data_IF_856443725532
#
_entry.id   IF_856443725532
#
_cell.length_a   1.000
_cell.length_b   1.000
_cell.length_c   1.000
_cell.angle_alpha   90.00
_cell.angle_beta   90.00
_cell.angle_gamma   90.00
#
_symmetry.space_group_name_H-M   'P 1'
#
loop_
_entity.id
_entity.type
_entity.pdbx_description
1 polymer ?
#
# COMPACT_ATOMS: atom_id res chain seq x y z
N UNK A 1 11.17 21.40 25.92
CA UNK A 1 10.87 21.18 24.51
C UNK A 1 11.98 20.85 23.99
N UNK A 2 11.96 19.47 22.98
CA UNK A 2 13.06 18.50 22.62
C UNK A 2 12.74 18.80 21.24
N UNK A 3 14.12 19.28 20.67
CA UNK A 3 14.55 19.67 19.29
C UNK A 3 15.24 18.63 18.69
N UNK A 4 15.06 18.38 17.41
CA UNK A 4 15.86 17.57 16.67
C UNK A 4 16.36 18.19 14.89
N UNK A 5 17.60 18.09 14.37
CA UNK A 5 18.00 18.44 13.74
C UNK A 5 18.18 17.25 12.45
N UNK A 6 18.08 17.50 11.42
CA UNK A 6 18.33 16.14 10.61
C UNK A 6 19.22 16.97 9.87
N UNK A 7 20.30 16.72 9.70
CA UNK A 7 21.44 17.59 8.68
C UNK A 7 21.60 16.89 7.17
N UNK A 8 22.04 17.88 6.39
CA UNK A 8 23.02 16.97 5.49
C UNK A 8 22.39 16.30 4.27
N UNK A 9 21.22 16.08 4.74
CA UNK A 9 20.85 14.98 3.73
C UNK A 9 20.15 15.53 2.55
N UNK A 10 19.42 15.13 1.64
CA UNK A 10 19.01 15.05 0.19
C UNK A 10 17.33 15.44 0.43
N UNK A 11 16.92 16.27 1.13
CA UNK A 11 15.46 16.43 1.68
C UNK A 11 14.74 16.62 0.07
N UNK A 12 13.35 15.58 0.32
CA UNK A 12 12.90 15.47 -1.53
C UNK A 12 11.27 15.18 -0.63
N UNK A 13 11.02 16.39 -0.85
CA UNK A 13 9.33 16.88 -0.60
C UNK A 13 8.76 17.04 -1.54
N UNK A 14 8.07 15.74 -2.45
CA UNK A 14 7.22 16.08 -3.56
C UNK A 14 5.99 16.99 -3.36
N UNK A 15 5.34 17.32 -2.18
CA UNK A 15 4.61 18.00 -1.99
C UNK A 15 4.15 19.50 -2.10
N UNK A 16 6.36 20.32 -1.87
CA UNK A 16 6.23 21.33 -1.92
C UNK A 16 7.40 21.38 -3.32
N UNK A 17 7.35 20.77 -3.99
CA UNK A 17 8.48 20.67 -5.19
C UNK A 17 9.79 20.87 -4.12
N UNK A 18 10.45 20.21 -3.78
CA UNK A 18 11.44 20.45 -2.91
C UNK A 18 12.19 18.81 -3.66
N UNK A 19 13.82 18.79 -4.04
CA UNK A 19 14.22 17.99 -4.01
C UNK A 19 15.78 18.71 -3.86
N UNK A 20 16.49 19.01 -2.63
CA UNK A 20 17.98 19.38 -2.78
C UNK A 20 18.69 19.30 -1.37
N UNK A 21 19.54 19.03 -1.35
CA UNK A 21 20.29 19.00 -0.29
C UNK A 21 20.19 19.82 0.97
N UNK A 22 20.14 20.00 2.27
CA UNK A 22 19.33 20.67 3.24
C UNK A 22 19.06 20.05 4.86
N UNK A 23 18.61 21.21 5.70
CA UNK A 23 18.44 20.47 6.98
C UNK A 23 17.34 20.38 7.39
N UNK A 24 16.50 19.91 8.53
CA UNK A 24 15.36 19.60 8.54
C UNK A 24 15.11 19.63 10.03
N UNK A 25 14.54 20.94 10.67
CA UNK A 25 14.38 21.04 11.99
C UNK A 25 13.00 20.50 12.59
N UNK A 26 13.08 19.93 13.82
CA UNK A 26 11.86 19.56 14.34
C UNK A 26 11.86 20.04 15.72
N UNK A 27 10.67 20.43 16.37
CA UNK A 27 10.38 21.10 17.38
C UNK A 27 9.42 19.53 17.85
N UNK A 28 9.89 19.19 18.95
CA UNK A 28 8.33 18.14 19.86
C UNK A 28 8.03 17.28 18.57
N UNK A 29 6.71 17.04 18.50
CA UNK A 29 5.88 16.46 17.54
C UNK A 29 5.92 16.84 16.05
N UNK A 30 6.59 18.44 15.93
CA UNK A 30 6.14 19.14 14.46
C UNK A 30 7.57 19.32 13.81
N UNK A 31 7.14 19.52 12.79
CA UNK A 31 8.00 20.34 11.47
C UNK A 31 8.38 21.64 11.89
N UNK A 32 9.32 21.71 12.29
CA UNK A 32 9.72 23.01 12.23
C UNK A 32 9.94 24.01 10.64
N UNK A 33 10.47 23.46 9.89
CA UNK A 33 10.94 24.00 8.76
C UNK A 33 12.36 23.27 7.91
N UNK A 34 12.91 23.56 6.83
CA UNK A 34 13.81 23.65 6.11
C UNK A 34 14.68 24.58 6.06
N UNK A 35 15.84 24.30 6.32
CA UNK A 35 17.23 25.59 7.14
C UNK A 35 16.79 26.44 7.15
N UNK A 36 16.05 26.25 8.68
CA UNK A 36 15.83 27.43 9.22
C UNK A 36 16.65 28.05 10.00
N UNK A 37 17.88 27.85 10.08
CA UNK A 37 19.07 28.38 10.24
C UNK A 37 19.38 28.17 11.68
N UNK A 38 18.50 27.42 11.95
CA UNK A 38 18.69 26.43 13.79
C UNK A 38 20.05 25.96 13.37
N UNK A 39 20.99 26.28 14.01
CA UNK A 39 22.45 25.31 14.23
C UNK A 39 22.82 23.87 15.31
N UNK A 40 21.84 24.41 16.64
CA UNK A 40 21.95 24.03 17.60
C UNK A 40 20.34 23.04 18.19
N UNK A 41 20.71 22.14 18.78
CA UNK A 41 19.40 20.89 18.82
C UNK A 41 19.83 19.70 19.71
N UNK A 42 18.89 19.54 20.59
CA UNK A 42 18.93 18.13 21.94
C UNK A 42 19.72 17.39 20.93
N UNK A 43 18.68 16.64 20.14
CA UNK A 43 19.80 15.46 19.09
C UNK A 43 19.71 16.04 17.82
N UNK A 44 20.67 15.35 17.03
CA UNK A 44 21.45 15.94 15.55
C UNK A 44 21.15 14.05 15.13
N UNK A 45 20.80 14.55 14.33
CA UNK A 45 20.43 13.25 13.12
C UNK A 45 21.46 13.40 11.63
N UNK A 46 22.94 13.11 11.62
CA UNK A 46 23.70 12.47 10.54
C UNK A 46 22.52 11.96 9.25
N UNK A 47 22.90 12.88 8.29
CA UNK A 47 21.75 12.36 7.21
C UNK A 47 22.94 12.39 5.70
N UNK A 48 23.83 12.99 5.81
CA UNK A 48 24.75 13.03 4.89
C UNK A 48 24.39 11.42 3.99
N UNK A 49 24.49 12.28 2.81
CA UNK A 49 24.52 10.83 1.63
C UNK A 49 22.66 10.25 1.52
N UNK A 50 21.72 10.23 2.27
CA UNK A 50 20.65 10.12 3.07
C UNK A 50 19.96 10.89 2.16
N UNK A 51 18.31 10.31 1.67
CA UNK A 51 17.26 10.84 1.48
C UNK A 51 16.32 10.97 2.56
N UNK A 52 15.85 12.47 2.69
CA UNK A 52 15.01 12.22 3.81
C UNK A 52 13.80 13.02 3.10
N UNK A 53 12.61 12.10 3.20
CA UNK A 53 11.21 12.90 3.01
C UNK A 53 10.12 12.40 4.08
N UNK A 54 9.57 12.99 3.74
CA UNK A 54 7.89 13.00 4.70
C UNK A 54 7.95 10.86 4.65
N UNK A 55 7.32 10.87 5.93
CA UNK A 55 7.23 9.59 6.70
C UNK A 55 6.19 8.80 5.34
N UNK A 56 7.03 7.35 5.03
CA UNK A 56 5.96 6.37 3.80
C UNK A 56 4.60 6.20 4.20
N UNK A 57 3.49 6.34 3.38
CA UNK A 57 2.43 6.04 3.53
C UNK A 57 1.82 4.25 2.82
N UNK A 58 1.49 3.63 3.42
CA UNK A 58 1.04 2.25 2.37
C UNK A 58 -0.32 2.12 2.82
N UNK A 59 -1.43 1.81 1.37
CA UNK A 59 -3.02 1.85 1.47
C UNK A 59 -3.55 0.85 1.51
N UNK A 60 -2.28 -0.65 1.89
CA UNK A 60 -3.18 -1.58 1.98
C UNK A 60 -2.36 -2.62 2.35
N UNK A 61 -2.89 -2.84 3.38
CA UNK A 61 -2.18 -3.68 4.78
C UNK A 61 -3.27 -4.13 5.69
N UNK A 62 -2.93 -5.79 5.57
CA UNK A 62 -3.69 -6.90 6.63
C UNK A 62 -3.03 -6.81 7.62
N UNK A 63 -3.53 -6.40 8.43
CA UNK A 63 -3.09 -6.67 10.11
C UNK A 63 -3.83 -7.78 10.79
N UNK A 64 -4.62 -8.60 10.39
CA UNK A 64 -5.26 -9.74 10.74
C UNK A 64 -5.83 -9.77 11.73
N UNK A 65 -5.77 -8.80 13.06
CA UNK A 65 -6.23 -8.75 14.22
C UNK A 65 -7.59 -7.14 14.79
N UNK A 66 -8.46 -7.90 14.91
CA UNK A 66 -8.95 -9.27 15.54
C UNK A 66 -8.84 -10.51 14.44
N UNK A 67 -8.54 -11.10 15.38
CA UNK A 67 -9.35 -13.11 14.38
C UNK A 67 -8.42 -13.83 13.95
N UNK A 68 -6.98 -13.05 13.48
CA UNK A 68 -6.10 -14.53 13.14
C UNK A 68 -4.55 -13.67 13.42
N UNK A 69 -4.59 -13.69 14.59
CA UNK A 69 -3.58 -13.40 15.12
C UNK A 69 -2.48 -13.78 15.25
N UNK A 70 -2.49 -15.20 14.87
CA UNK A 70 -1.11 -16.23 14.25
C UNK A 70 -0.29 -15.62 13.09
N UNK A 71 -1.23 -15.08 11.89
CA UNK A 71 -0.89 -14.67 10.78
C UNK A 71 -0.33 -13.18 11.05
N UNK A 72 -0.29 -12.74 11.81
CA UNK A 72 -0.21 -11.21 12.41
C UNK A 72 -0.91 -10.28 13.21
N UNK A 73 -0.15 -9.35 14.07
CA UNK A 73 -0.99 -8.68 14.95
C UNK A 73 -1.14 -7.31 14.73
N UNK A 74 -1.24 -6.31 15.04
CA UNK A 74 -1.40 -5.30 14.86
C UNK A 74 -0.06 -4.71 15.36
N UNK A 75 0.20 -4.96 16.39
CA UNK A 75 1.89 -5.00 17.15
C UNK A 75 2.92 -5.04 16.05
N UNK A 76 2.84 -6.28 15.52
CA UNK A 76 4.19 -7.13 14.49
C UNK A 76 3.79 -6.39 13.35
N UNK A 77 2.71 -6.02 12.42
CA UNK A 77 2.38 -5.57 11.50
C UNK A 77 2.85 -4.00 11.05
N UNK A 78 2.67 -3.14 12.70
CA UNK A 78 3.12 -1.94 12.27
C UNK A 78 5.00 -1.82 13.06
N UNK A 79 5.15 -2.69 13.73
CA UNK A 79 6.58 -2.81 13.60
C UNK A 79 7.24 -3.18 12.09
N UNK A 80 6.54 -3.75 11.81
CA UNK A 80 7.17 -4.42 9.99
C UNK A 80 7.00 -2.94 9.31
N UNK A 81 6.05 -2.29 9.50
CA UNK A 81 5.72 -1.05 8.72
C UNK A 81 6.76 -0.33 8.71
N UNK A 82 7.22 -0.09 10.02
CA UNK A 82 8.32 0.74 10.43
C UNK A 82 9.58 0.23 9.88
N UNK A 83 10.14 -1.06 9.69
CA UNK A 83 11.24 -1.72 9.65
C UNK A 83 11.18 -1.05 7.73
N UNK A 84 9.84 -1.24 6.77
CA UNK A 84 9.81 -0.59 5.87
C UNK A 84 10.38 0.55 5.80
N UNK A 85 10.00 1.37 6.65
CA UNK A 85 9.61 2.63 6.34
C UNK A 85 8.82 3.70 6.77
N UNK A 86 7.70 3.11 6.80
CA UNK A 86 6.40 3.37 6.67
C UNK A 86 5.97 4.25 7.74
N UNK A 87 5.53 5.48 7.81
CA UNK A 87 5.10 5.47 9.23
C UNK A 87 3.47 6.11 9.28
N UNK A 88 2.32 5.66 8.55
CA UNK A 88 1.59 5.18 8.23
C UNK A 88 1.10 4.16 7.86
N UNK A 89 0.09 3.15 7.71
CA UNK A 89 -0.80 2.37 7.16
C UNK A 89 -2.45 2.61 7.39
N UNK A 90 -2.85 2.51 5.76
CA UNK A 90 -4.29 1.85 5.66
C UNK A 90 -4.58 0.47 6.19
N UNK A 91 -5.33 -0.08 7.33
CA UNK A 91 -5.10 -1.26 7.80
C UNK A 91 -7.00 -1.64 6.85
N UNK A 92 -7.07 -2.83 6.37
CA UNK A 92 -7.90 -3.78 5.41
C UNK A 92 -8.50 -3.89 6.63
N UNK A 93 -10.43 -3.78 6.42
CA UNK A 93 -11.42 -4.48 6.97
C UNK A 93 -11.31 -6.18 7.39
N UNK A 94 -10.65 -6.81 6.64
CA UNK A 94 -10.23 -8.53 6.65
C UNK A 94 -10.11 -8.96 7.69
N UNK A 95 -11.01 -8.49 9.04
CA UNK A 95 -10.71 -9.51 10.49
C UNK A 95 -11.83 -10.23 10.51
N UNK A 96 -12.30 -11.02 11.77
CA UNK A 96 -12.83 -11.90 12.31
C UNK A 96 -13.40 -10.99 13.77
N UNK A 97 -14.63 -10.57 14.03
CA UNK A 97 -14.89 -10.18 12.93
C UNK A 97 -15.02 -9.12 12.24
N UNK A 98 -15.25 -8.89 10.56
CA UNK A 98 -15.33 -8.13 9.80
C UNK A 98 -15.31 -6.29 10.34
N UNK A 99 -14.34 -5.72 10.16
CA UNK A 99 -14.56 -3.76 10.60
C UNK A 99 -15.84 -2.94 9.89
N UNK A 100 -17.23 -3.74 10.37
CA UNK A 100 -18.32 -3.17 9.49
C UNK A 100 -19.30 -2.15 10.30
N UNK A 101 -18.89 -1.90 11.68
CA UNK A 101 -19.83 -0.91 12.39
C UNK A 101 -18.36 -0.64 13.42
N UNK A 102 -19.35 0.60 13.62
CA UNK A 102 -18.57 1.36 14.80
C UNK A 102 -17.14 0.93 16.11
N UNK A 103 -17.87 -0.08 16.55
CA UNK A 103 -17.38 -0.81 17.76
C UNK A 103 -15.56 -1.23 16.84
N UNK A 104 -15.74 -1.86 15.77
CA UNK A 104 -14.55 -2.68 15.46
C UNK A 104 -13.94 -1.70 15.00
N UNK A 105 -14.01 -0.37 14.34
CA UNK A 105 -13.23 0.64 13.83
C UNK A 105 -12.45 1.28 14.96
N UNK A 106 -13.67 1.20 15.91
CA UNK A 106 -12.55 2.12 17.33
C UNK A 106 -12.10 0.65 17.75
N UNK A 107 -11.86 -0.18 17.89
CA UNK A 107 -11.22 -1.03 18.38
C UNK A 107 -9.78 -1.18 17.99
N UNK A 108 -9.85 -1.64 16.39
CA UNK A 108 -8.55 -1.43 15.45
C UNK A 108 -7.98 -0.10 15.87
N UNK A 109 -8.40 1.14 16.23
CA UNK A 109 -7.59 2.25 16.47
C UNK A 109 -7.25 1.88 17.91
N UNK A 110 -7.89 1.60 19.00
CA UNK A 110 -7.62 1.13 20.41
C UNK A 110 -6.20 0.29 20.41
N UNK A 111 -6.04 -0.93 19.77
CA UNK A 111 -5.13 -1.78 19.65
C UNK A 111 -3.98 -0.97 18.84
N UNK A 112 -4.05 -0.03 17.70
CA UNK A 112 -3.00 0.88 17.35
C UNK A 112 -2.22 2.08 18.56
N UNK A 113 -2.97 2.57 18.97
CA UNK A 113 -2.41 3.67 20.07
C UNK A 113 -1.70 2.37 21.42
N UNK A 114 -2.21 1.52 21.39
CA UNK A 114 -1.63 1.00 22.38
C UNK A 114 -0.07 0.05 22.06
N UNK A 115 0.14 -0.55 20.28
CA UNK A 115 1.26 -0.61 19.96
C UNK A 115 1.97 0.36 19.54
N UNK A 116 1.65 1.88 19.50
CA UNK A 116 2.43 2.98 19.84
C UNK A 116 3.79 2.85 18.34
N UNK A 117 3.75 2.20 17.05
CA UNK A 117 4.46 1.82 16.75
C UNK A 117 4.24 2.97 15.31
N UNK A 118 3.16 2.73 14.49
CA UNK A 118 3.23 3.97 13.51
C UNK A 118 1.47 4.14 13.33
N UNK A 119 1.40 5.61 13.06
CA UNK A 119 -0.38 5.52 12.38
C UNK A 119 -0.94 4.85 11.92
N UNK A 120 -1.94 4.16 12.73
CA UNK A 120 -2.69 3.20 11.53
C UNK A 120 -4.36 3.61 10.97
N UNK A 121 -4.65 4.09 9.97
CA UNK A 121 -5.96 4.50 9.56
C UNK A 121 -7.14 3.42 9.21
N UNK A 122 -8.01 2.65 9.77
CA UNK A 122 -8.85 2.08 9.10
C UNK A 122 -9.23 2.19 8.26
N UNK A 123 -9.56 1.37 7.48
CA UNK A 123 -10.57 1.31 6.16
C UNK A 123 -12.03 0.59 7.03
N UNK A 124 -12.88 0.70 6.55
CA UNK A 124 -14.34 0.04 7.00
C UNK A 124 -15.02 -0.74 5.82
N UNK A 125 -15.91 -1.81 5.88
CA UNK A 125 -16.31 -2.58 5.31
C UNK A 125 -17.19 -1.86 4.26
N UNK A 126 -17.27 -2.20 2.93
CA UNK A 126 -18.60 -1.44 1.97
C UNK A 126 -19.76 -2.50 2.61
N UNK A 127 -19.58 -3.91 2.60
CA UNK A 127 -20.81 -4.33 2.68
C UNK A 127 -20.62 -5.45 4.35
N UNK A 128 -21.81 -5.72 4.39
CA UNK A 128 -21.74 -6.81 6.09
C UNK A 128 -21.15 -7.47 5.71
N UNK A 129 -20.39 -8.52 6.33
CA UNK A 129 -19.57 -9.61 6.54
C UNK A 129 -18.71 -9.44 5.27
N UNK A 130 -18.80 -8.62 3.73
CA UNK A 130 -18.14 -8.59 3.01
C UNK A 130 -18.85 -9.59 1.82
N UNK A 131 -20.22 -9.50 2.09
CA UNK A 131 -20.76 -10.80 1.32
C UNK A 131 -21.58 -9.55 0.10
N UNK A 132 -21.35 -8.62 -0.20
CA UNK A 132 -21.71 -8.26 -1.48
C UNK A 132 -23.23 -7.64 -1.22
N UNK A 133 -24.68 -7.99 -0.44
CA UNK A 133 -25.40 -8.13 -0.41
C UNK A 133 -26.01 -6.67 0.20
N UNK A 134 -25.73 -6.42 1.34
CA UNK A 134 -26.23 -5.23 2.14
C UNK A 134 -24.93 -3.99 2.55
N UNK A 135 -25.09 -2.83 2.16
CA UNK A 135 -24.31 -1.85 2.90
C UNK A 135 -23.81 -2.08 4.32
N UNK A 136 -22.68 -1.94 4.70
CA UNK A 136 -22.10 -1.58 6.11
C UNK A 136 -22.73 -0.40 6.64
N UNK A 137 -22.60 0.06 7.86
CA UNK A 137 -22.99 1.59 8.68
C UNK A 137 -22.03 2.44 8.64
N UNK A 138 -21.95 2.60 7.06
CA UNK A 138 -20.47 3.46 6.25
C UNK A 138 -20.40 4.79 7.50
N UNK A 139 -21.94 5.48 7.75
CA UNK A 139 -21.93 6.67 8.35
C UNK A 139 -21.35 5.98 9.87
N UNK A 140 -21.47 4.98 10.82
CA UNK A 140 -21.30 4.96 11.72
C UNK A 140 -19.90 4.43 11.86
N UNK A 141 -18.93 3.91 10.67
CA UNK A 141 -17.75 3.62 9.97
C UNK A 141 -16.63 5.35 9.79
N UNK A 142 -17.27 5.79 9.18
CA UNK A 142 -16.80 7.61 9.64
C UNK A 142 -16.71 7.92 10.81
N UNK A 143 -17.73 7.61 11.78
CA UNK A 143 -17.53 8.37 13.23
C UNK A 143 -16.43 7.61 13.65
N UNK A 144 -16.39 6.41 13.81
CA UNK A 144 -15.64 4.89 14.41
C UNK A 144 -14.13 5.88 13.63
N UNK A 145 -13.62 6.64 12.90
CA UNK A 145 -12.38 6.74 11.83
C UNK A 145 -12.22 6.38 11.04
N UNK A 146 -12.95 5.47 10.73
CA UNK A 146 -12.58 5.32 8.79
C UNK A 146 -12.33 6.20 7.74
N UNK A 147 -11.29 5.60 7.19
CA UNK A 147 -10.67 7.10 5.95
C UNK A 147 -11.03 6.49 4.73
N UNK A 148 -11.44 5.08 4.58
CA UNK A 148 -12.43 4.61 2.88
C UNK A 148 -12.64 3.59 3.32
N UNK A 149 -13.29 2.70 2.48
CA UNK A 149 -14.03 1.52 2.35
C UNK A 149 -13.87 0.58 1.44
N UNK A 150 -14.06 -0.96 1.88
CA UNK A 150 -13.35 -2.14 0.91
C UNK A 150 -13.48 -3.23 1.38
N UNK A 151 -14.35 -3.94 0.63
CA UNK A 151 -14.29 -5.33 0.75
C UNK A 151 -12.94 -6.33 0.79
N UNK A 152 -12.15 -5.86 1.08
CA UNK A 152 -10.67 -6.45 0.33
C UNK A 152 -10.69 -7.05 -1.06
N UNK A 153 -10.05 -8.90 -0.51
CA UNK A 153 -9.70 -9.49 -1.51
C UNK A 153 -11.45 -9.53 -2.23
N UNK A 154 -12.43 -9.16 -1.60
CA UNK A 154 -13.82 -9.51 -2.11
C UNK A 154 -14.56 -8.56 -2.58
N UNK A 155 -14.22 -8.69 -4.70
CA UNK A 155 -15.07 -7.43 -5.15
C UNK A 155 -16.70 -7.02 -4.73
N UNK A 156 -16.96 -6.17 -4.71
CA UNK A 156 -18.06 -5.70 -4.32
C UNK A 156 -18.42 -5.93 -6.22
N UNK A 157 -19.29 -7.06 -6.57
CA UNK A 157 -19.29 -7.36 -7.73
C UNK A 157 -21.21 -7.17 -8.17
N UNK A 158 -22.22 -7.04 -7.37
CA UNK A 158 -23.23 -6.52 -7.72
C UNK A 158 -22.92 -4.70 -7.92
N UNK A 159 -23.66 -4.51 -9.32
CA UNK A 159 -23.39 -2.98 -9.49
C UNK A 159 -24.93 -2.41 -9.08
N UNK A 160 -25.80 -2.47 -8.58
CA UNK A 160 -26.53 -1.48 -7.21
C UNK A 160 -26.17 -1.01 -6.04
N UNK A 161 -25.31 -2.51 -5.61
CA UNK A 161 -24.68 -2.24 -4.13
C UNK A 161 -23.39 -1.42 -4.40
N UNK A 162 -22.57 -1.16 -5.48
CA UNK A 162 -21.49 -0.22 -5.66
C UNK A 162 -21.64 0.66 -5.99
N UNK A 163 -23.09 1.02 -6.71
CA UNK A 163 -23.58 2.59 -6.89
C UNK A 163 -23.88 3.53 -5.51
N UNK A 164 -24.98 2.60 -4.94
CA UNK A 164 -25.79 2.82 -3.81
C UNK A 164 -24.58 3.23 -2.59
N UNK A 165 -23.13 2.43 -2.64
CA UNK A 165 -22.14 2.65 -1.91
C UNK A 165 -21.28 4.21 -1.82
N UNK A 166 -20.84 4.21 -3.64
CA UNK A 166 -20.20 5.34 -4.36
C UNK A 166 -20.84 6.52 -3.87
N UNK A 167 -22.34 6.43 -4.09
CA UNK A 167 -23.35 7.80 -4.12
C UNK A 167 -23.29 7.93 -1.98
N UNK A 168 -23.66 7.11 -1.32
CA UNK A 168 -23.19 7.30 0.16
C UNK A 168 -21.87 7.86 0.60
N UNK A 169 -20.77 7.20 -0.03
CA UNK A 169 -19.45 7.51 0.58
C UNK A 169 -18.92 8.82 -0.02
N UNK A 170 -19.42 9.37 -1.16
CA UNK A 170 -19.60 10.62 -1.53
C UNK A 170 -19.79 11.95 -0.79
N UNK A 171 -20.85 11.56 0.63
CA UNK A 171 -21.20 12.46 1.44
C UNK A 171 -20.56 12.87 2.61
N UNK A 172 -19.43 12.16 2.39
CA UNK A 172 -18.10 12.06 3.52
C UNK A 172 -16.92 12.20 3.07
N UNK A 173 -17.08 12.53 1.72
CA UNK A 173 -15.81 12.58 0.59
C UNK A 173 -14.43 11.36 0.73
N UNK A 174 -14.99 10.32 1.27
CA UNK A 174 -14.29 9.02 1.49
C UNK A 174 -14.23 8.05 -0.26
N UNK A 175 -12.98 8.08 -0.56
CA UNK A 175 -12.95 6.78 -1.59
C UNK A 175 -13.55 5.32 -1.03
N UNK A 176 -14.26 4.80 -2.18
CA UNK A 176 -14.09 2.91 -1.93
C UNK A 176 -12.85 2.83 -2.85
N UNK A 177 -12.44 1.40 -2.01
CA UNK A 177 -11.40 0.29 -2.81
C UNK A 177 -11.72 -0.76 -2.73
N UNK A 178 -11.44 -0.76 -4.90
CA UNK A 178 -12.43 -2.15 -5.10
C UNK A 178 -11.03 -3.13 -5.64
N UNK A 179 -11.31 -4.30 -5.06
CA UNK A 179 -10.56 -5.16 -5.90
C UNK A 179 -11.23 -5.22 -7.09
N UNK A 180 -10.81 -4.98 -8.21
CA UNK A 180 -11.07 -4.88 -9.47
C UNK A 180 -11.11 -6.54 -10.13
N UNK A 181 -12.11 -7.74 -9.57
CA UNK A 181 -12.18 -8.90 -10.64
C UNK A 181 -13.34 -9.29 -10.98
N UNK A 182 -14.17 -9.62 -12.00
CA UNK A 182 -15.01 -10.40 -12.27
C UNK A 182 -14.92 -11.02 -11.45
N UNK A 183 -15.76 -12.36 -10.16
CA UNK A 183 -15.43 -13.54 -9.42
C UNK A 183 -15.93 -14.89 -10.21
N UNK A 184 -16.32 -15.02 -11.30
CA UNK A 184 -17.19 -15.77 -12.22
C UNK A 184 -15.63 -16.20 -13.16
N UNK A 185 -15.07 -15.20 -13.76
CA UNK A 185 -13.97 -15.73 -14.34
C UNK A 185 -12.62 -15.63 -13.31
N UNK A 186 -12.60 -15.60 -12.26
CA UNK A 186 -11.43 -15.51 -11.24
C UNK A 186 -11.44 -17.29 -10.57
N UNK A 187 -12.97 -17.60 -10.35
CA UNK A 187 -13.55 -18.91 -9.24
C UNK A 187 -12.49 -19.73 -9.50
N UNK A 188 -11.56 -20.36 -8.85
CA UNK A 188 -10.85 -21.51 -8.77
C UNK A 188 -9.73 -21.35 -9.21
N UNK A 189 -9.02 -19.93 -10.18
CA UNK A 189 -7.90 -19.44 -10.54
C UNK A 189 -6.71 -19.32 -10.11
N UNK A 190 -5.67 -19.78 -10.40
CA UNK A 190 -4.55 -19.61 -9.47
C UNK A 190 -3.56 -18.87 -10.15
N UNK A 191 -2.80 -18.75 -11.01
CA UNK A 191 -2.48 -18.00 -11.56
C UNK A 191 -3.24 -17.30 -13.11
N UNK A 192 -1.88 -16.49 -13.84
CA UNK A 192 -2.60 -15.87 -15.17
C UNK A 192 -2.99 -16.58 -16.44
N UNK A 193 -3.76 -16.65 -16.69
CA UNK A 193 -4.37 -17.07 -18.01
C UNK A 193 -3.46 -17.51 -19.50
N UNK A 194 -2.54 -18.16 -19.36
CA UNK A 194 -1.72 -18.17 -20.81
C UNK A 194 -0.92 -19.06 -20.82
N UNK A 195 0.52 -19.17 -21.30
CA UNK A 195 1.48 -20.13 -21.80
C UNK A 195 2.00 -21.34 -20.62
N UNK A 196 2.17 -20.49 -19.01
CA UNK A 196 2.37 -21.04 -18.23
C UNK A 196 1.56 -21.61 -17.33
N UNK A 197 0.29 -21.36 -17.33
CA UNK A 197 -0.94 -21.70 -16.53
C UNK A 197 -0.91 -23.41 -17.78
N UNK A 198 -1.39 -23.33 -19.08
CA UNK A 198 -1.56 -24.27 -20.12
C UNK A 198 -0.39 -25.86 -19.68
N UNK A 199 0.90 -25.50 -19.99
CA UNK A 199 2.03 -25.70 -19.45
C UNK A 199 2.29 -26.98 -18.22
N UNK A 200 1.81 -25.97 -17.07
CA UNK A 200 1.25 -26.42 -15.74
C UNK A 200 0.24 -27.07 -15.51
N UNK A 201 -0.71 -27.11 -16.25
CA UNK A 201 -2.13 -27.80 -15.85
C UNK A 201 -2.80 -26.93 -14.92
N UNK A 202 -2.42 -25.69 -14.04
CA UNK A 202 -2.87 -24.84 -13.56
C UNK A 202 -4.29 -23.64 -14.36
N UNK A 203 -5.22 -23.70 -13.36
CA UNK A 203 -5.96 -22.83 -13.88
C UNK A 203 -5.96 -21.66 -13.94
N UNK A 204 -6.29 -21.01 -15.19
CA UNK A 204 -5.92 -19.88 -15.32
C UNK A 204 -6.77 -19.09 -14.78
N UNK A 205 -6.56 -17.55 -14.53
CA UNK A 205 -7.13 -16.40 -14.33
C UNK A 205 -7.05 -15.12 -15.62
N UNK A 206 -7.96 -14.79 -16.40
CA UNK A 206 -8.13 -14.05 -17.92
C UNK A 206 -7.66 -13.15 -17.28
N UNK A 207 -7.02 -12.04 -17.60
CA UNK A 207 -6.90 -10.57 -18.15
C UNK A 207 -8.04 -9.69 -17.74
N UNK A 208 -9.15 -10.52 -18.66
CA UNK A 208 -10.56 -9.79 -18.92
C UNK A 208 -11.58 -9.63 -17.57
N UNK A 209 -10.66 -10.33 -16.60
CA UNK A 209 -11.69 -10.09 -14.94
C UNK A 209 -11.11 -9.34 -14.55
N UNK A 210 -10.32 -8.38 -14.90
CA UNK A 210 -9.39 -6.83 -13.96
C UNK A 210 -10.53 -5.91 -15.04
N UNK A 211 -9.85 -6.35 -16.15
CA UNK A 211 -10.81 -5.46 -17.67
C UNK A 211 -12.41 -4.63 -17.34
N UNK A 212 -13.07 -5.88 -17.25
CA UNK A 212 -14.29 -5.78 -17.35
C UNK A 212 -14.37 -5.20 -15.90
N UNK A 213 -14.01 -5.41 -14.94
CA UNK A 213 -14.37 -4.73 -13.49
C UNK A 213 -13.95 -3.29 -13.37
N UNK A 214 -13.26 -3.07 -14.11
CA UNK A 214 -12.52 -1.73 -13.99
C UNK A 214 -13.12 -0.98 -14.75
N UNK A 215 -14.07 -1.52 -16.04
CA UNK A 215 -15.11 -0.90 -16.94
C UNK A 215 -15.85 -0.67 -16.08
N UNK A 216 -17.09 -1.29 -15.58
CA UNK A 216 -17.79 -1.29 -14.86
C UNK A 216 -17.58 -0.23 -13.36
N UNK A 217 -16.73 -0.19 -12.96
CA UNK A 217 -16.38 0.67 -11.67
C UNK A 217 -16.05 2.10 -12.27
N UNK A 218 -15.32 2.58 -13.32
CA UNK A 218 -15.36 3.69 -13.81
C UNK A 218 -17.59 3.97 -14.19
N UNK A 219 -17.33 3.49 -14.92
CA UNK A 219 -18.63 3.80 -15.48
C UNK A 219 -20.06 4.26 -14.45
N UNK A 220 -19.36 3.57 -12.97
CA UNK A 220 -20.20 3.58 -11.84
C UNK A 220 -19.99 5.09 -11.01
N UNK A 221 -18.72 5.48 -11.03
CA UNK A 221 -17.79 6.42 -10.66
C UNK A 221 -18.28 7.84 -11.84
N UNK A 222 -18.30 7.74 -12.58
CA UNK A 222 -19.29 8.58 -13.86
C UNK A 222 -20.37 8.95 -13.43
N UNK A 223 -21.02 7.74 -13.06
CA UNK A 223 -22.90 7.83 -13.04
C UNK A 223 -22.87 8.79 -11.70
N UNK A 224 -22.26 8.81 -10.64
CA UNK A 224 -22.58 9.00 -9.49
C UNK A 224 -21.33 9.92 -8.74
N UNK A 225 -20.59 10.16 -9.89
CA UNK A 225 -19.30 11.15 -9.04
C UNK A 225 -18.59 11.03 -7.75
N UNK A 226 -18.40 9.57 -7.13
CA UNK A 226 -17.99 8.87 -6.38
C UNK A 226 -16.55 8.77 -6.47
N UNK A 227 -15.95 8.64 -5.72
CA UNK A 227 -14.60 8.24 -5.53
C UNK A 227 -13.90 6.80 -5.40
N UNK A 228 -13.71 6.18 -6.59
CA UNK A 228 -13.14 5.19 -6.51
C UNK A 228 -11.86 5.08 -6.76
N UNK A 229 -11.12 4.04 -5.59
CA UNK A 229 -9.81 3.43 -5.99
C UNK A 229 -9.56 2.00 -6.69
N UNK A 230 -9.00 1.73 -7.39
CA UNK A 230 -8.66 0.19 -8.13
C UNK A 230 -7.44 -0.08 -7.20
N UNK A 231 -7.62 -1.02 -6.48
CA UNK A 231 -6.65 -1.95 -6.13
C UNK A 231 -6.18 -2.74 -6.94
N UNK A 232 -4.67 -2.40 -6.72
CA UNK A 232 -4.04 -3.79 -7.20
C UNK A 232 -3.90 -4.10 -8.68
N UNK A 233 -3.67 -3.29 -9.06
CA UNK A 233 -3.74 -3.20 -10.64
C UNK A 233 -2.34 -4.18 -11.38
N UNK A 234 -3.29 -5.22 -12.36
CA UNK A 234 -2.22 -6.13 -12.91
C UNK A 234 -2.04 -6.26 -14.36
N UNK A 235 -2.92 -5.17 -15.23
CA UNK A 235 -3.27 -5.93 -16.30
C UNK A 235 -3.02 -4.35 -17.18
N UNK A 236 -2.26 -4.46 -18.35
CA UNK A 236 -2.48 -3.14 -19.17
C UNK A 236 -3.72 -3.13 -20.06
N UNK A 237 -4.75 -3.43 -19.80
CA UNK A 237 -6.34 -3.01 -20.66
C UNK A 237 -6.57 -1.75 -19.41
N UNK A 238 -6.71 -2.55 -17.98
CA UNK A 238 -7.27 -2.06 -17.01
C UNK A 238 -6.38 -0.28 -16.59
N UNK A 239 -5.06 -0.76 -16.75
CA UNK A 239 -4.38 1.25 -17.48
C UNK A 239 -4.61 1.65 -18.38
N UNK A 240 -5.31 1.12 -19.59
CA UNK A 240 -5.41 2.25 -20.64
C UNK A 240 -6.80 2.91 -20.36
N UNK A 241 -7.80 2.08 -19.58
CA UNK A 241 -8.96 2.60 -19.19
C UNK A 241 -9.17 3.53 -18.36
N UNK A 242 -8.20 3.36 -17.19
CA UNK A 242 -7.77 4.49 -16.00
C UNK A 242 -7.49 5.82 -16.19
N UNK A 243 -6.58 5.47 -17.24
CA UNK A 243 -5.27 6.62 -18.57
C UNK A 243 -7.12 7.57 -18.84
N UNK A 244 -7.74 7.09 -19.94
CA UNK A 244 -8.97 7.87 -20.79
C UNK A 244 -10.00 7.84 -19.14
N UNK A 245 -10.09 7.25 -18.03
CA UNK A 245 -10.99 7.83 -17.20
C UNK A 245 -10.64 8.99 -16.41
N UNK A 246 -8.90 8.91 -16.03
CA UNK A 246 -8.65 10.64 -15.91
C UNK A 246 -8.21 11.84 -16.74
N UNK A 247 -8.46 11.50 -18.02
CA UNK A 247 -8.63 12.36 -18.90
C UNK A 247 -9.69 13.20 -19.24
N UNK A 248 -10.71 12.09 -19.07
CA UNK A 248 -12.28 12.95 -18.77
C UNK A 248 -12.83 13.68 -17.54
N UNK A 249 -11.63 13.47 -16.42
CA UNK A 249 -11.86 14.32 -15.12
C UNK A 249 -12.29 13.52 -14.25
N UNK A 250 -12.55 12.13 -14.07
CA UNK A 250 -13.22 11.41 -13.37
C UNK A 250 -12.36 11.25 -11.92
N UNK A 251 -13.08 11.21 -10.90
CA UNK A 251 -12.30 10.70 -9.34
C UNK A 251 -11.97 9.13 -9.52
N UNK A 252 -11.25 8.66 -10.56
CA UNK A 252 -10.35 7.51 -10.40
C UNK A 252 -9.34 7.33 -9.87
N UNK A 253 -8.58 6.78 -8.87
CA UNK A 253 -7.31 6.77 -8.50
C UNK A 253 -7.14 5.03 -8.54
N UNK A 254 -5.69 4.87 -8.51
CA UNK A 254 -5.32 3.32 -8.45
C UNK A 254 -3.85 2.68 -7.86
N UNK A 255 -3.62 1.88 -7.70
CA UNK A 255 -2.50 1.33 -7.00
C UNK A 255 -1.96 0.22 -7.87
N UNK A 256 -0.63 0.03 -7.76
CA UNK A 256 0.05 -1.34 -7.90
C UNK A 256 1.29 -1.56 -6.66
N UNK A 257 1.18 -2.84 -6.90
CA UNK A 257 2.35 -3.81 -5.78
C UNK A 257 3.49 -4.03 -6.46
N UNK A 258 4.87 -3.80 -5.26
CA UNK A 258 5.71 -4.30 -6.03
C UNK A 258 6.06 -5.73 -6.87
N UNK A 259 5.38 -6.82 -6.15
CA UNK A 259 5.82 -7.97 -6.59
C UNK A 259 4.92 -7.94 -8.57
N UNK A 260 3.86 -6.95 -8.65
CA UNK A 260 3.32 -7.30 -10.06
C UNK A 260 4.72 -6.46 -10.60
N UNK A 261 5.25 -5.31 -10.31
CA UNK A 261 6.56 -4.99 -11.25
C UNK A 261 7.92 -5.41 -11.25
N UNK A 262 7.97 -6.70 -10.92
CA UNK A 262 9.25 -7.21 -10.77
C UNK A 262 9.42 -8.96 -11.21
N UNK A 263 7.75 -9.45 -10.78
CA UNK A 263 7.67 -10.87 -11.27
C UNK A 263 6.79 -10.64 -12.43
N UNK A 264 7.06 -12.03 -13.25
CA UNK A 264 6.19 -12.03 -14.20
C UNK A 264 5.63 -13.75 -13.76
N UNK A 265 4.43 -14.47 -14.30
CA UNK A 265 3.47 -15.80 -14.67
C UNK A 265 4.53 -16.53 -14.36
N UNK A 266 5.86 -16.61 -15.00
CA UNK A 266 7.16 -17.65 -15.21
C UNK A 266 7.50 -18.26 -13.63
N UNK A 267 7.76 -17.30 -12.53
CA UNK A 267 7.76 -17.42 -11.39
C UNK A 267 6.74 -18.91 -10.27
N UNK A 268 5.84 -19.02 -10.91
CA UNK A 268 5.11 -19.96 -10.80
C UNK A 268 5.56 -21.65 -11.57
N UNK A 269 6.67 -21.50 -11.90
CA UNK A 269 7.20 -22.58 -12.51
C UNK A 269 7.75 -23.96 -11.50
N UNK A 270 8.27 -23.42 -10.83
CA UNK A 270 8.27 -24.43 -9.43
C UNK A 270 7.25 -25.00 -8.55
N UNK A 271 6.42 -24.55 -8.96
CA UNK A 271 4.97 -24.32 -8.06
C UNK A 271 5.33 -23.52 -7.08
N UNK A 272 5.88 -22.85 -6.43
CA UNK A 272 6.13 -22.86 -5.15
C UNK A 272 5.36 -21.46 -4.85
N UNK A 273 4.54 -21.72 -3.64
CA UNK A 273 3.44 -21.01 -2.71
C UNK A 273 3.75 -19.28 -2.65
N UNK A 274 4.62 -18.90 -2.35
CA UNK A 274 5.06 -17.53 -1.77
C UNK A 274 4.54 -16.56 -2.98
N UNK A 275 4.76 -17.29 -4.61
CA UNK A 275 4.20 -16.64 -5.82
C UNK A 275 3.09 -16.93 -5.89
N UNK A 276 2.20 -17.31 -5.73
CA UNK A 276 0.67 -17.18 -5.70
C UNK A 276 -0.03 -15.92 -4.69
N UNK A 277 -0.32 -14.65 -5.87
CA UNK A 277 -0.36 -13.41 -5.32
C UNK A 277 -1.84 -13.25 -6.22
N UNK A 278 -2.95 -12.42 -5.53
CA UNK A 278 -3.80 -12.26 -6.24
C UNK A 278 -4.61 -10.80 -6.17
N UNK A 279 -4.63 -10.07 -7.48
CA UNK A 279 -4.71 -10.47 -8.69
C UNK A 279 -3.10 -11.28 -9.57
N UNK A 280 -3.33 -12.12 -10.20
CA UNK A 280 -1.88 -13.37 -10.89
C UNK A 280 -0.39 -12.49 -11.19
N UNK A 281 0.39 -12.66 -10.57
CA UNK A 281 1.26 -12.02 -11.85
C UNK A 281 1.31 -12.58 -13.27
N UNK A 282 1.58 -11.58 -13.57
CA UNK A 282 1.12 -11.71 -14.98
C UNK A 282 2.68 -11.38 -16.44
N UNK A 283 2.16 -11.51 -17.20
CA UNK A 283 3.33 -11.28 -18.53
C UNK A 283 3.89 -9.92 -18.28
N UNK A 284 5.12 -10.02 -19.30
CA UNK A 284 6.20 -8.78 -19.36
C UNK A 284 5.21 -7.69 -20.32
N UNK A 285 4.58 -7.81 -20.71
CA UNK A 285 3.44 -7.05 -21.85
C UNK A 285 2.78 -6.07 -20.60
N UNK A 286 2.04 -6.87 -19.07
CA UNK A 286 1.88 -6.16 -18.36
C UNK A 286 1.80 -5.29 -18.00
N UNK A 287 3.46 -6.03 -17.50
CA UNK A 287 4.09 -5.13 -16.49
C UNK A 287 5.02 -3.77 -16.82
N UNK A 288 5.22 -4.07 -18.29
CA UNK A 288 5.96 -2.62 -18.87
C UNK A 288 4.56 -1.67 -19.06
N UNK A 289 3.60 -2.04 -19.34
CA UNK A 289 2.33 -1.22 -19.54
C UNK A 289 1.88 -1.04 -18.00
N UNK A 290 2.12 -1.20 -16.21
CA UNK A 290 2.46 -0.90 -15.16
C UNK A 290 3.21 0.33 -15.07
N UNK A 291 4.42 0.08 -15.12
CA UNK A 291 5.31 1.04 -15.39
C UNK A 291 5.65 2.31 -15.96
N UNK A 292 5.02 2.53 -17.17
CA UNK A 292 4.24 3.46 -18.04
C UNK A 292 2.99 4.08 -17.37
N UNK A 293 1.82 3.31 -16.75
CA UNK A 293 0.71 3.75 -15.96
C UNK A 293 1.32 4.55 -14.60
N UNK A 294 2.36 4.14 -13.97
CA UNK A 294 3.30 4.90 -13.13
C UNK A 294 4.38 6.41 -13.47
N UNK A 295 4.92 5.87 -14.57
CA UNK A 295 5.47 7.30 -15.36
C UNK A 295 4.79 8.56 -15.43
N UNK A 296 3.49 7.98 -16.66
CA UNK A 296 2.62 9.02 -16.63
C UNK A 296 1.37 9.67 -16.13
N UNK A 297 1.71 9.25 -14.67
CA UNK A 297 0.85 9.25 -13.72
C UNK A 297 -0.66 8.93 -13.88
N UNK A 298 -1.01 7.90 -14.71
CA UNK A 298 -2.05 7.53 -14.87
C UNK A 298 -2.23 6.24 -13.53
N UNK A 299 -1.69 5.78 -12.66
CA UNK A 299 -0.96 4.67 -11.85
C UNK A 299 -0.78 5.89 -10.68
N UNK A 300 -1.64 6.29 -9.27
CA UNK A 300 -1.31 6.76 -8.42
C UNK A 300 -0.32 6.71 -7.47
N UNK A 301 -0.22 5.12 -6.93
CA UNK A 301 0.17 4.67 -5.78
C UNK A 301 0.76 3.37 -5.65
N UNK A 302 1.73 3.67 -5.02
CA UNK A 302 2.56 1.93 -4.92
C UNK A 302 2.18 1.63 -3.64
N UNK A 303 1.77 0.26 -3.47
CA UNK A 303 0.87 -0.05 -1.81
C UNK A 303 1.84 -1.67 -2.22
N UNK A 304 2.15 -2.29 -0.83
CA UNK A 304 2.56 -3.32 -0.53
C UNK A 304 1.72 -4.71 -0.56
N UNK A 305 0.32 -4.30 -0.49
CA UNK A 305 -0.63 -5.93 -1.02
C UNK A 305 -0.37 -6.83 0.58
N UNK A 306 0.32 -6.02 1.72
CA UNK A 306 0.84 -6.94 2.71
C UNK A 306 -0.60 -7.86 2.97
N UNK A 307 -0.01 -9.44 3.15
CA UNK A 307 -1.33 -10.77 3.56
C UNK A 307 -0.24 -11.53 4.13
N UNK A 308 0.16 -11.25 5.08
CA UNK A 308 0.58 -12.01 5.71
C UNK A 308 0.50 -13.24 6.15
N UNK A 309 0.59 -14.60 6.11
CA UNK A 309 0.20 -15.63 6.61
C UNK A 309 1.23 -16.71 7.35
N UNK A 310 0.44 -17.65 8.48
CA UNK A 310 1.79 -18.37 8.97
C UNK A 310 2.21 -19.54 8.14
N UNK A 311 3.21 -20.29 8.40
CA UNK A 311 4.16 -21.00 7.97
C UNK A 311 3.20 -22.15 6.84
N UNK A 312 2.64 -22.77 8.24
CA UNK A 312 1.85 -23.98 7.69
C UNK A 312 0.49 -23.59 6.73
N UNK A 313 -0.19 -22.47 6.83
CA UNK A 313 -0.86 -22.04 5.50
C UNK A 313 0.01 -21.89 4.37
N UNK A 314 1.30 -21.72 4.17
CA UNK A 314 1.49 -21.50 2.79
C UNK A 314 2.48 -23.08 2.53
N UNK A 315 2.58 -23.59 3.41
CA UNK A 315 3.04 -25.43 3.11
C UNK A 315 1.97 -25.71 2.59
N UNK A 316 0.88 -25.81 2.31
CA UNK A 316 0.17 -26.51 1.51
C UNK A 316 0.52 -26.56 0.16
N UNK A 317 -0.44 -27.22 -0.56
CA UNK A 317 -0.56 -27.60 -2.07
C UNK A 317 -0.54 -26.19 -2.67
N UNK A 318 -0.08 -26.04 -3.93
CA UNK A 318 -0.69 -24.51 -4.60
C UNK A 318 -1.85 -24.33 -4.98
N UNK A 319 -2.71 -24.92 -5.04
CA UNK A 319 -4.38 -24.89 -5.07
C UNK A 319 -5.11 -24.52 -3.70
N UNK A 320 -4.70 -25.03 -2.67
CA UNK A 320 -5.15 -24.77 -0.92
C UNK A 320 -4.09 -23.46 -0.29
N UNK A 321 -3.12 -23.44 -0.99
CA UNK A 321 -2.29 -22.83 -0.68
C UNK A 321 -3.13 -21.05 -0.61
N UNK A 322 -3.23 -20.49 0.26
CA UNK A 322 -4.10 -19.01 0.29
C UNK A 322 -3.08 -18.11 -0.80
N UNK A 323 -3.71 -17.35 -1.34
CA UNK A 323 -3.16 -16.01 -2.50
C UNK A 323 -2.28 -14.68 -1.27
N UNK A 324 -1.33 -14.28 -1.73
CA UNK A 324 -0.90 -13.22 -0.96
C UNK A 324 0.65 -13.50 -0.76
N UNK A 325 1.55 -12.22 -0.47
CA UNK A 325 3.09 -11.99 0.39
C UNK A 325 3.05 -10.64 1.06
N UNK A 326 4.18 -11.49 2.16
CA UNK A 326 4.83 -9.99 3.29
C UNK A 326 4.95 -8.95 2.14
N UNK A 327 4.67 -7.70 2.46
CA UNK A 327 5.26 -6.60 1.45
C UNK A 327 5.50 -5.63 1.86
N UNK A 328 5.64 -5.22 3.44
CA UNK A 328 5.91 -3.86 4.42
C UNK A 328 7.16 -3.53 3.97
N UNK A 329 8.34 -4.91 4.79
CA UNK A 329 9.56 -4.43 4.88
C UNK A 329 10.58 -5.19 3.17
N UNK A 330 9.30 -5.25 2.01
CA UNK A 330 10.15 -5.32 0.77
C UNK A 330 9.92 -4.34 -0.03
N UNK A 331 8.97 -3.37 -0.16
CA UNK A 331 7.79 -2.62 -0.42
C UNK A 331 9.35 -1.39 -0.94
N UNK A 332 9.82 -0.69 -0.73
CA UNK A 332 10.95 -0.02 -0.60
C UNK A 332 12.06 -0.34 -1.83
N UNK A 333 12.98 -1.67 -0.99
CA UNK A 333 14.05 -2.15 -1.91
C UNK A 333 13.72 -2.86 -3.10
N UNK A 334 12.17 -3.37 -3.33
CA UNK A 334 12.16 -3.59 -4.57
C UNK A 334 11.37 -2.62 -5.41
N UNK A 335 11.34 -1.29 -4.82
CA UNK A 335 10.65 -0.29 -6.27
C UNK A 335 12.48 0.91 -6.47
N UNK A 336 12.94 0.12 -5.16
CA UNK A 336 14.24 0.82 -6.09
C UNK A 336 15.26 -0.02 -6.98
N UNK A 337 15.14 -1.07 -6.94
CA UNK A 337 15.90 -2.04 -7.87
C UNK A 337 14.88 -2.28 -8.96
N UNK A 338 13.66 -2.09 -8.99
CA UNK A 338 12.63 -2.15 -10.56
C UNK A 338 12.26 -0.66 -11.23
N UNK A 339 12.51 0.62 -10.35
CA UNK A 339 12.08 2.17 -10.83
C UNK A 339 13.23 2.77 -10.80
N UNK A 340 14.06 2.70 -9.91
CA UNK A 340 14.94 4.08 -9.26
C UNK A 340 16.53 3.58 -10.30
N UNK A 341 17.39 2.26 -10.07
CA UNK A 341 18.12 1.78 -11.13
C UNK A 341 18.04 1.77 -12.52
N UNK A 342 16.84 0.89 -12.66
CA UNK A 342 16.06 0.87 -14.15
C UNK A 342 15.76 2.41 -14.62
N UNK A 343 16.02 3.66 -14.07
CA UNK A 343 15.69 4.67 -14.01
C UNK A 343 14.35 5.09 -14.84
N UNK A 344 13.29 4.09 -14.74
CA UNK A 344 11.92 4.23 -15.15
C UNK A 344 11.42 5.58 -14.26
N UNK A 345 11.77 5.29 -12.85
CA UNK A 345 11.31 6.71 -12.00
C UNK A 345 12.31 7.56 -11.46
N UNK A 346 12.28 9.12 -11.06
CA UNK A 346 13.06 9.76 -10.28
C UNK A 346 12.86 9.21 -8.90
N UNK A 347 13.47 9.97 -7.96
CA UNK A 347 12.91 9.74 -6.44
C UNK A 347 12.18 10.32 -6.21
N UNK A 348 11.60 12.02 -6.55
CA UNK A 348 10.24 12.79 -6.53
C UNK A 348 9.27 12.12 -6.90
N UNK A 349 9.33 11.30 -7.96
CA UNK A 349 8.19 10.54 -8.85
C UNK A 349 7.76 9.60 -7.62
N UNK A 350 8.77 8.60 -7.36
CA UNK A 350 8.50 7.83 -6.76
C UNK A 350 7.96 7.67 -4.53
N UNK A 351 8.88 8.88 -4.54
CA UNK A 351 8.65 9.28 -2.72
C UNK A 351 6.62 10.12 -3.26
N UNK A 352 6.76 10.47 -4.38
CA UNK A 352 4.90 10.87 -3.90
C UNK A 352 4.23 10.42 -4.62
N UNK A 353 4.12 8.75 -4.62
CA UNK A 353 3.81 7.87 -4.82
C UNK A 353 3.64 6.61 -3.06
N UNK A 354 4.56 7.53 -2.61
CA UNK A 354 4.79 6.74 -0.99
C UNK A 354 3.79 7.38 0.27
N UNK A 355 4.24 8.81 -0.29
CA UNK A 355 3.37 9.84 0.71
C UNK A 355 2.49 10.71 0.42
N UNK A 356 2.34 11.58 -0.36
CA UNK A 356 1.13 13.11 -0.93
C UNK A 356 0.32 12.31 -1.31
N UNK A 357 0.72 11.16 -2.89
CA UNK A 357 -0.82 10.60 -3.17
C UNK A 357 -1.57 10.01 -2.37
N UNK A 358 -0.64 9.04 -1.71
CA UNK A 358 -1.65 8.14 -0.78
C UNK A 358 -2.58 8.54 0.44
N UNK A 359 -1.64 9.90 0.66
CA UNK A 359 -2.67 11.22 1.80
C UNK A 359 -3.36 11.43 1.17
N UNK A 360 -3.44 12.18 -0.38
CA UNK A 360 -4.24 13.21 -1.06
C UNK A 360 -5.57 12.08 -1.09
N UNK A 361 -5.66 10.79 -1.45
CA UNK A 361 -6.64 9.34 -1.77
C UNK A 361 -7.29 9.47 -0.29
N UNK A 362 -6.79 8.92 0.75
CA UNK A 362 -7.33 8.76 2.16
C UNK A 362 -8.12 10.01 2.85
N UNK A 363 -7.70 11.77 2.46
CA UNK A 363 -7.73 12.71 2.96
C UNK A 363 -7.53 13.09 3.93
N UNK A 364 -6.27 12.61 4.40
CA UNK A 364 -5.18 12.54 5.81
C UNK A 364 -4.18 13.75 5.45
N UNK A 365 -3.83 14.43 6.64
CA UNK A 365 -2.67 15.86 6.89
C UNK A 365 -1.58 14.96 7.06
N UNK A 366 -1.09 14.31 6.20
CA UNK A 366 0.06 13.68 5.99
C UNK A 366 1.33 13.77 4.84
N UNK A 367 2.07 13.31 4.12
CA UNK A 367 2.65 12.83 3.72
C UNK A 367 3.58 14.36 2.66
N UNK A 368 3.93 15.51 3.66
CA UNK A 368 4.54 16.35 3.54
C UNK A 368 5.43 17.12 4.91
N UNK A 369 7.04 17.36 4.26
CA UNK A 369 7.98 18.18 5.68
C UNK A 369 7.28 19.73 5.99
N UNK A 370 6.13 20.27 5.06
CA UNK A 370 5.66 21.66 5.35
C UNK A 370 5.65 21.79 7.25
N UNK A 371 6.03 23.05 7.30
CA UNK A 371 6.28 23.94 8.69
C UNK A 371 5.01 23.73 9.26
N UNK A 372 4.30 23.18 10.65
CA UNK A 372 3.46 22.73 11.61
C UNK A 372 2.77 21.39 11.25
N UNK A 373 3.40 21.07 10.15
CA UNK A 373 2.72 19.59 10.02
C UNK A 373 3.24 18.40 11.12
N UNK A 374 2.89 16.80 10.71
CA UNK A 374 3.29 16.28 12.05
C UNK A 374 4.83 16.04 11.84
N UNK A 375 5.74 15.46 12.36
CA UNK A 375 6.80 15.07 12.59
C UNK A 375 7.21 14.04 12.03
N UNK A 376 6.60 13.30 10.86
CA UNK A 376 6.70 11.74 10.53
C UNK A 376 7.13 11.88 9.22
N UNK A 377 8.75 11.28 9.42
CA UNK A 377 9.80 11.82 8.55
C UNK A 377 10.53 10.57 8.45
N UNK A 378 10.81 10.03 6.63
CA UNK A 378 11.39 8.34 6.74
C UNK A 378 12.86 8.83 6.03
N UNK A 379 14.21 8.21 6.70
CA UNK A 379 15.23 8.82 6.23
C UNK A 379 15.50 7.55 5.54
N UNK A 380 16.23 7.52 4.14
CA UNK A 380 16.57 6.42 3.09
C UNK A 380 17.66 6.12 2.50
N UNK A 381 18.49 5.44 3.46
CA UNK A 381 19.95 4.68 3.36
C UNK A 381 19.64 4.42 1.47
N UNK A 382 20.10 5.06 0.20
CA UNK A 382 19.47 4.57 -1.04
C UNK A 382 20.81 3.74 -1.77
N UNK A 383 21.81 3.48 -0.84
CA UNK A 383 22.94 2.50 -1.52
C UNK A 383 23.32 1.41 -0.96
N UNK A 384 23.35 1.13 0.20
CA UNK A 384 23.42 0.01 1.04
C UNK A 384 22.89 -0.86 0.31
N UNK A 385 24.14 -2.11 0.42
CA UNK A 385 23.22 -3.24 -0.18
C UNK A 385 23.01 -4.57 0.91
N UNK A 386 21.90 -5.49 0.57
CA UNK A 386 21.92 -6.25 1.93
C UNK A 386 20.94 -7.62 0.97
N UNK A 387 20.80 -8.49 1.76
CA UNK A 387 20.24 -9.74 0.89
C UNK A 387 18.34 -9.57 1.90
N UNK A 388 17.31 -10.08 1.37
CA UNK A 388 16.32 -10.47 1.96
C UNK A 388 16.43 -11.65 2.68
N UNK A 389 16.32 -11.00 3.74
CA UNK A 389 15.92 -12.70 4.63
C UNK A 389 14.90 -12.62 5.51
N UNK A 390 13.68 -13.24 5.32
CA UNK A 390 12.62 -13.55 5.88
C UNK A 390 12.59 -13.73 7.63
N UNK A 391 13.77 -14.68 7.83
CA UNK A 391 13.53 -14.89 8.85
C UNK A 391 14.24 -13.49 10.01
N UNK A 392 14.44 -12.61 9.51
CA UNK A 392 14.58 -11.15 10.03
C UNK A 392 13.37 -10.04 10.36
N UNK A 393 12.57 -10.57 9.57
CA UNK A 393 11.23 -9.92 9.95
C UNK A 393 10.89 -9.67 10.88
N UNK A 394 9.93 -8.39 10.90
CA UNK A 394 9.22 -7.86 12.13
C UNK A 394 7.74 -8.42 12.06
N UNK A 395 7.20 -8.69 10.89
CA UNK A 395 6.02 -8.96 10.65
C UNK A 395 6.52 -10.98 11.13
N UNK A 396 5.12 -11.47 11.40
CA UNK A 396 5.28 -12.59 11.89
C UNK A 396 5.23 -13.51 10.70
N UNK A 397 4.32 -13.49 9.33
CA UNK A 397 4.62 -14.04 7.91
C UNK A 397 5.96 -13.74 7.65
N UNK A 398 6.01 -14.77 6.77
CA UNK A 398 7.51 -15.26 5.45
C UNK A 398 7.19 -15.59 4.69
N UNK A 399 6.21 -15.45 4.29
CA UNK A 399 5.51 -15.76 3.07
C UNK A 399 6.04 -14.68 1.48
N UNK A 400 7.22 -14.51 1.60
CA UNK A 400 7.86 -13.25 0.09
C UNK A 400 8.35 -14.39 -0.53
N UNK A 401 8.11 -13.78 -1.79
CA UNK A 401 8.79 -14.00 -3.20
C UNK A 401 10.35 -13.39 -3.09
N UNK A 402 10.91 -12.49 -2.23
CA UNK A 402 12.04 -12.13 -2.61
C UNK A 402 13.16 -12.45 -1.93
N UNK A 403 12.31 -13.93 -1.32
CA UNK A 403 14.07 -14.49 -0.25
C UNK A 403 15.12 -14.42 -1.05
N UNK A 404 16.45 -14.10 -0.34
CA UNK A 404 17.59 -14.12 -0.97
C UNK A 404 17.65 -13.27 -1.87
N UNK A 405 16.83 -12.04 -2.49
CA UNK A 405 17.10 -11.44 -3.33
C UNK A 405 18.40 -10.27 -2.46
N UNK A 406 19.13 -10.00 -3.33
CA UNK A 406 20.35 -8.90 -3.04
C UNK A 406 19.23 -7.37 -3.70
N UNK A 407 19.71 -6.53 -2.81
CA UNK A 407 18.76 -5.43 -3.25
C UNK A 407 19.25 -4.21 -2.46
N UNK A 408 19.36 -3.11 -3.15
CA UNK A 408 19.90 -1.89 -2.89
C UNK A 408 18.93 -1.21 -1.72
N UNK A 409 19.24 -0.31 -0.79
CA UNK A 409 18.23 0.69 0.06
C UNK A 409 17.26 0.29 1.37
N UNK A 410 17.55 1.25 2.29
CA UNK A 410 16.67 0.14 3.08
C UNK A 410 16.29 1.89 3.43
N UNK A 411 14.91 1.53 4.70
CA UNK A 411 14.61 2.39 5.61
C UNK A 411 15.81 2.52 6.55
N UNK A 412 16.95 3.63 7.28
CA UNK A 412 17.73 3.86 8.28
C UNK A 412 16.97 4.39 9.24
N UNK A 413 16.32 5.69 9.06
CA UNK A 413 15.62 6.11 10.22
C UNK A 413 13.77 6.39 10.25
N UNK A 414 13.80 5.71 11.13
CA UNK A 414 12.18 6.74 10.74
C UNK A 414 11.56 7.08 12.38
N UNK A 415 11.09 8.42 12.03
CA UNK A 415 10.38 9.01 12.59
C UNK A 415 8.97 9.27 12.73
N UNK A 416 8.47 9.43 14.17
CA UNK A 416 6.90 9.20 14.35
C UNK A 416 6.24 10.17 15.20
N UNK A 417 5.85 11.22 15.12
CA UNK A 417 5.34 12.11 15.83
C UNK A 417 6.76 12.74 16.77
N UNK A 418 7.29 12.79 15.89
CA UNK A 418 8.59 13.62 16.25
C UNK A 418 10.14 12.56 17.18
N UNK A 419 9.35 11.08 17.09
CA UNK A 419 10.37 10.29 18.12
C UNK A 419 11.21 9.45 17.04
N UNK A 420 11.87 9.09 17.16
CA UNK A 420 12.85 7.46 16.68
C UNK A 420 12.17 7.04 16.83
N UNK A 421 11.32 5.87 16.20
CA UNK A 421 10.88 5.03 16.39
C UNK A 421 11.71 3.62 15.47
N UNK A 422 12.28 3.95 15.04
CA UNK A 422 13.36 2.51 13.81
C UNK A 422 14.59 3.37 13.72
N UNK A 423 15.48 2.47 13.77
CA UNK A 423 16.93 2.87 13.52
C UNK A 423 17.31 1.67 12.66
N UNK A 424 18.03 1.38 11.49
CA UNK A 424 18.81 0.30 11.56
C UNK A 424 20.29 0.07 11.30
#
# INVERSE_FOLDING_TARGET
>A
MSTTLIRGGRIVDPSQNIDRVGNLFLRNDRIEGIDTGATVADHVIDAAGMIVCPGLIDLHVSLREPGDEKDETIESGTAAALAGGMTSVACMPDTSPVVDNRAAAEFVQLQCARAGYCNVFPLGAVTKNHDGQELAEIGQLVEGGAVGFTDAKSPVANAEIMRRALEYTRMFGRPIFNHPQVPELTAKGIMHEGYYSMLLGLRGIPAGAEVIMVARDIALAEMTGGHIHLMTLSTAGAVDQIRRAKAKGLRVTSEVTPHHLALTDAALQNYETNFKVDPPLRTKEHIDALIEGLRDGTIDVISSDHQPFAEEKKQNELDSAPAGVVGLETLLPICIKTLIETGHLTWSKLIAKLTINPATILGIQKGTLKSGHDADITIIDPVTSWRIDPSKFKSKGRNTPFAGWEVKGRAHTVIVAGRVRHHA
#
